data_IF_867076629939
#
_entry.id   IF_867076629939
#
_cell.length_a   1.000
_cell.length_b   1.000
_cell.length_c   1.000
_cell.angle_alpha   90.00
_cell.angle_beta   90.00
_cell.angle_gamma   90.00
#
_symmetry.space_group_name_H-M   'P 1'
#
loop_
_entity.id
_entity.type
_entity.pdbx_description
1 polymer ?
#
# COMPACT_ATOMS: atom_id res chain seq x y z
N UNK A 1 2.29 -5.47 -22.58
CA UNK A 1 2.11 -6.18 -21.54
C UNK A 1 0.96 -5.73 -20.96
N UNK A 2 -0.21 -6.93 -20.60
CA UNK A 2 -1.27 -6.97 -20.00
C UNK A 2 -1.18 -7.32 -18.36
N UNK A 3 -1.70 -6.23 -17.90
CA UNK A 3 -1.60 -6.49 -16.15
C UNK A 3 -3.22 -6.71 -15.69
N UNK A 4 -2.64 -7.65 -14.40
CA UNK A 4 -3.85 -7.73 -13.79
C UNK A 4 -3.77 -7.35 -12.15
N UNK A 5 -4.55 -7.04 -11.24
CA UNK A 5 -4.21 -5.80 -10.55
C UNK A 5 -5.74 -6.58 -9.73
N UNK A 6 -5.46 -7.39 -8.49
CA UNK A 6 -6.24 -7.97 -7.56
C UNK A 6 -6.55 -7.51 -6.39
N UNK A 7 -7.50 -6.89 -5.88
CA UNK A 7 -7.83 -6.55 -4.70
C UNK A 7 -6.64 -4.85 -5.12
N UNK A 8 -7.54 -4.14 -6.07
CA UNK A 8 -6.56 -3.07 -6.44
C UNK A 8 -6.53 -1.88 -5.70
N UNK A 9 -7.56 -1.54 -4.93
CA UNK A 9 -7.25 -0.53 -3.92
C UNK A 9 -7.75 0.66 -4.91
N UNK A 10 -6.65 2.05 -4.97
CA UNK A 10 -6.45 3.10 -5.23
C UNK A 10 -5.50 3.38 -6.64
N UNK A 11 -5.33 1.77 -7.38
CA UNK A 11 -4.48 1.62 -8.32
C UNK A 11 -3.04 2.02 -8.14
N UNK A 12 -2.27 2.00 -6.80
CA UNK A 12 -1.01 1.82 -6.60
C UNK A 12 -0.02 1.23 -7.22
N UNK A 13 -0.32 -0.06 -7.92
CA UNK A 13 -0.07 -1.03 -8.89
C UNK A 13 0.11 0.14 -10.17
N UNK A 14 -0.59 0.64 -10.60
CA UNK A 14 -0.33 1.60 -12.08
C UNK A 14 0.62 2.51 -11.62
N UNK A 15 0.17 3.47 -10.61
CA UNK A 15 1.44 4.16 -10.24
C UNK A 15 3.14 4.46 -10.33
N UNK A 16 2.94 2.47 -9.46
CA UNK A 16 4.73 1.79 -9.07
C UNK A 16 5.02 1.38 -10.65
N UNK A 17 3.95 1.38 -11.63
CA UNK A 17 4.31 0.59 -12.91
C UNK A 17 5.11 1.96 -13.80
N UNK A 18 4.35 2.76 -13.50
CA UNK A 18 4.69 4.31 -14.79
C UNK A 18 6.15 4.87 -13.60
N UNK A 19 6.18 5.11 -12.51
CA UNK A 19 7.56 5.14 -11.89
C UNK A 19 8.78 4.28 -12.18
N UNK A 20 8.34 3.25 -12.56
CA UNK A 20 9.34 1.78 -12.90
C UNK A 20 9.81 1.61 -14.08
N UNK A 21 8.63 2.90 -15.33
CA UNK A 21 8.88 3.19 -16.72
C UNK A 21 8.40 1.86 -17.27
N UNK A 22 8.01 1.43 -16.70
CA UNK A 22 6.97 0.05 -17.74
C UNK A 22 6.02 0.41 -18.19
N UNK A 23 5.84 0.19 -19.27
CA UNK A 23 4.59 0.38 -20.64
C UNK A 23 3.87 -1.25 -20.04
N UNK A 24 2.82 -0.72 -20.25
CA UNK A 24 1.83 -2.10 -20.39
C UNK A 24 0.65 -1.08 -21.27
N UNK A 25 -0.11 -2.44 -22.16
CA UNK A 25 -1.25 -2.40 -23.11
C UNK A 25 -2.97 -1.97 -22.67
N UNK A 26 -2.65 -3.09 -21.46
CA UNK A 26 -4.27 -2.98 -20.98
C UNK A 26 -4.12 -3.28 -19.42
N UNK A 27 -5.19 -2.66 -18.55
CA UNK A 27 -4.40 -3.06 -16.88
C UNK A 27 -5.95 -3.37 -16.42
N UNK A 28 -6.02 -4.49 -16.32
CA UNK A 28 -7.49 -4.72 -15.64
C UNK A 28 -7.29 -4.82 -13.80
N UNK A 29 -8.72 -4.43 -13.47
CA UNK A 29 -8.64 -4.80 -11.58
C UNK A 29 -9.88 -5.12 -11.27
N UNK A 30 -9.36 -6.17 -10.50
CA UNK A 30 -10.85 -6.40 -9.31
C UNK A 30 -10.47 -5.69 -7.94
N UNK A 31 -11.50 -4.78 -8.07
CA UNK A 31 -12.05 -4.30 -6.44
C UNK A 31 -13.35 -3.99 -6.63
N UNK A 32 -13.74 -4.22 -5.10
CA UNK A 32 -14.92 -3.57 -5.07
C UNK A 32 -15.60 -2.60 -4.39
N UNK A 33 -14.70 -1.88 -3.61
CA UNK A 33 -15.03 -0.12 -2.88
C UNK A 33 -15.06 0.36 -3.99
N UNK A 34 -16.55 1.26 -4.34
CA UNK A 34 -17.06 1.89 -4.88
C UNK A 34 -15.55 3.80 -5.02
N UNK A 35 -15.83 3.61 -3.81
CA UNK A 35 -14.42 5.15 -3.51
C UNK A 35 -13.18 4.82 -4.17
N UNK A 36 -12.60 3.87 -4.06
CA UNK A 36 -11.29 3.01 -4.47
C UNK A 36 -11.46 3.40 -5.97
N UNK A 37 -12.66 2.58 -6.09
CA UNK A 37 -12.92 2.47 -8.28
C UNK A 37 -12.87 3.69 -8.73
N UNK A 38 -13.50 4.99 -8.14
CA UNK A 38 -13.80 6.00 -8.43
C UNK A 38 -12.60 6.72 -8.73
N UNK A 39 -11.86 6.58 -7.68
CA UNK A 39 -10.05 7.36 -7.50
C UNK A 39 -9.29 6.87 -8.72
N UNK A 40 -10.04 5.93 -8.70
CA UNK A 40 -8.72 4.83 -9.77
C UNK A 40 -9.10 5.38 -11.25
N UNK A 41 -10.61 5.26 -11.00
CA UNK A 41 -11.15 5.88 -12.66
C UNK A 41 -10.92 7.39 -13.31
N UNK A 42 -10.89 8.33 -11.92
CA UNK A 42 -10.65 9.53 -12.22
C UNK A 42 -9.07 10.02 -12.82
N UNK A 43 -8.13 9.02 -12.63
CA UNK A 43 -6.48 9.00 -13.05
C UNK A 43 -6.19 8.07 -13.81
N UNK A 44 -6.63 6.90 -13.99
CA UNK A 44 -6.40 6.50 -15.00
C UNK A 44 -7.72 5.79 -15.55
N UNK A 45 -8.65 6.53 -16.35
CA UNK A 45 -9.83 6.34 -17.02
C UNK A 45 -10.01 4.98 -17.96
N UNK A 46 -9.04 4.65 -18.63
CA UNK A 46 -9.06 3.32 -18.96
C UNK A 46 -8.90 1.87 -18.30
N UNK A 47 -8.78 1.91 -17.19
CA UNK A 47 -8.84 0.72 -16.23
C UNK A 47 -9.77 -0.09 -16.78
N UNK A 48 -9.81 -1.22 -16.68
CA UNK A 48 -10.77 -2.00 -17.00
C UNK A 48 -11.25 -2.91 -15.34
N UNK A 49 -12.44 -2.25 -14.68
CA UNK A 49 -12.57 -3.02 -13.71
C UNK A 49 -13.64 -4.15 -14.02
N UNK A 50 -13.38 -5.11 -13.19
CA UNK A 50 -14.06 -6.51 -13.74
C UNK A 50 -14.90 -6.57 -12.30
N UNK A 51 -14.82 -5.76 -10.58
CA UNK A 51 -15.49 -5.85 -9.74
C UNK A 51 -14.62 -7.41 -8.82
N UNK A 52 -15.74 -8.25 -7.98
CA UNK A 52 -15.25 -8.83 -6.97
C UNK A 52 -14.20 -10.00 -7.76
N UNK A 53 -13.64 -10.03 -7.25
CA UNK A 53 -12.57 -11.60 -7.71
C UNK A 53 -13.46 -12.60 -7.43
N UNK A 54 -14.02 -13.14 -6.79
CA UNK A 54 -15.08 -14.27 -6.97
C UNK A 54 -16.11 -14.81 -7.59
N UNK A 55 -16.01 -13.55 -8.49
CA UNK A 55 -17.40 -13.54 -9.47
C UNK A 55 -16.85 -13.23 -11.24
N UNK A 56 -15.53 -13.25 -11.31
CA UNK A 56 -15.07 -13.04 -12.34
C UNK A 56 -14.81 -14.20 -13.06
N UNK A 57 -15.02 -14.47 -14.05
CA UNK A 57 -14.67 -15.24 -15.04
C UNK A 57 -13.15 -14.86 -15.93
N UNK A 58 -12.17 -15.11 -15.33
CA UNK A 58 -10.58 -15.24 -16.25
C UNK A 58 -11.15 -15.62 -17.80
N UNK A 59 -11.06 -16.68 -17.97
CA UNK A 59 -10.79 -17.45 -19.63
C UNK A 59 -11.29 -16.91 -20.42
N UNK A 60 -12.05 -15.18 -20.03
CA UNK A 60 -12.32 -14.56 -21.64
C UNK A 60 -11.08 -13.49 -21.62
N UNK A 61 -9.89 -13.05 -20.50
CA UNK A 61 -9.19 -12.56 -20.50
C UNK A 61 -7.86 -12.66 -21.18
N UNK A 62 -7.34 -11.15 -22.29
CA UNK A 62 -6.47 -11.57 -23.19
C UNK A 62 -5.38 -12.59 -22.05
N UNK A 63 -3.92 -12.43 -22.83
CA UNK A 63 -3.06 -13.32 -22.18
C UNK A 63 -2.47 -12.55 -21.03
N UNK A 64 -2.12 -12.58 -19.86
CA UNK A 64 -1.90 -11.67 -18.30
C UNK A 64 0.06 -12.43 -18.64
N UNK A 65 0.51 -11.09 -18.29
CA UNK A 65 1.70 -10.89 -18.32
C UNK A 65 2.44 -10.63 -16.89
N UNK A 66 1.30 -9.97 -16.12
CA UNK A 66 2.34 -9.57 -14.36
C UNK A 66 0.42 -9.97 -13.82
N UNK A 67 0.65 -10.52 -12.59
CA UNK A 67 -0.40 -10.57 -11.69
C UNK A 67 0.40 -9.90 -10.74
N UNK A 68 -0.47 -8.74 -9.84
CA UNK A 68 -0.25 -8.72 -8.62
C UNK A 68 -1.25 -8.52 -7.56
N UNK A 69 -1.31 -8.76 -6.06
CA UNK A 69 -2.39 -8.25 -5.38
C UNK A 69 -2.01 -7.68 -3.87
N UNK A 70 -2.61 -7.16 -3.25
CA UNK A 70 -2.50 -7.35 -1.30
C UNK A 70 -3.44 -7.71 -0.94
N UNK A 71 -3.87 -9.30 -0.56
CA UNK A 71 -5.26 -10.22 -0.22
C UNK A 71 -5.88 -9.77 1.59
N UNK A 72 -6.33 -9.23 1.10
CA UNK A 72 -7.04 -9.04 3.15
C UNK A 72 -6.42 -9.78 4.09
N UNK A 73 -5.76 -8.76 4.65
CA UNK A 73 -4.56 -9.04 6.10
C UNK A 73 -5.71 -9.46 7.28
N UNK A 74 -7.10 -9.69 7.23
CA UNK A 74 -7.41 -9.65 8.33
C UNK A 74 -7.41 -10.10 10.07
N UNK A 75 -7.67 -11.59 9.35
CA UNK A 75 -7.29 -12.78 10.24
C UNK A 75 -5.54 -13.31 10.28
N UNK A 76 -4.87 -12.43 9.59
CA UNK A 76 -2.70 -12.12 9.96
C UNK A 76 -2.70 -10.86 10.55
N UNK A 77 -3.40 -10.12 10.03
CA UNK A 77 -2.32 -8.57 11.30
C UNK A 77 -2.39 -8.85 12.51
N UNK A 78 -1.18 -8.91 13.19
CA UNK A 78 -1.40 -8.52 14.41
C UNK A 78 -2.22 -7.59 15.49
N UNK A 79 -2.31 -6.07 14.54
CA UNK A 79 -3.54 -5.34 15.03
C UNK A 79 -5.06 -6.17 15.32
N UNK A 80 -5.00 -7.12 14.60
CA UNK A 80 -6.63 -7.35 14.97
C UNK A 80 -6.68 -8.39 16.14
N UNK A 81 -7.58 -8.20 16.52
CA UNK A 81 -8.19 -9.25 17.72
C UNK A 81 -8.32 -10.89 17.37
N UNK A 82 -8.87 -10.70 16.23
CA UNK A 82 -8.92 -12.52 15.74
C UNK A 82 -7.94 -12.49 14.35
N UNK A 83 -6.89 -13.14 15.31
CA UNK A 83 -5.95 -13.60 14.06
C UNK A 83 -6.26 -15.11 13.72
N UNK A 84 -7.08 -15.63 13.05
CA UNK A 84 -7.64 -16.65 12.47
C UNK A 84 -7.15 -17.53 11.32
N UNK A 85 -5.57 -16.81 10.93
CA UNK A 85 -5.07 -16.65 9.92
C UNK A 85 -5.59 -16.93 8.76
N UNK A 86 -5.55 -18.05 7.45
CA UNK A 86 -5.84 -18.39 6.24
C UNK A 86 -7.54 -18.77 6.73
N UNK A 87 -8.01 -18.92 7.08
CA UNK A 87 -9.44 -19.53 7.94
C UNK A 87 -10.13 -18.20 7.53
N UNK A 88 -9.96 -17.31 8.09
CA UNK A 88 -10.69 -16.12 8.66
C UNK A 88 -11.44 -15.67 6.84
N UNK A 89 -12.57 -14.83 6.98
CA UNK A 89 -13.58 -15.09 5.82
C UNK A 89 -12.73 -14.34 4.59
N UNK A 90 -12.61 -13.04 5.08
CA UNK A 90 -11.38 -11.89 4.15
C UNK A 90 -10.10 -12.41 3.97
N UNK A 91 -9.32 -13.54 4.85
CA UNK A 91 -7.80 -14.06 4.28
C UNK A 91 -8.02 -15.21 3.35
N UNK A 92 -8.89 -15.58 3.19
CA UNK A 92 -9.21 -16.56 2.63
C UNK A 92 -9.22 -16.44 1.25
N UNK A 93 -9.04 -14.97 0.62
CA UNK A 93 -9.21 -14.31 -0.28
C UNK A 93 -7.93 -14.67 -1.07
N UNK A 94 -6.66 -14.86 -0.21
CA UNK A 94 -5.29 -15.24 -0.94
C UNK A 94 -5.61 -16.69 -1.88
N UNK A 95 -6.79 -17.74 -1.65
CA UNK A 95 -6.79 -18.96 -2.24
C UNK A 95 -7.04 -18.68 -3.39
N UNK A 96 -7.84 -17.26 -3.78
CA UNK A 96 -8.63 -16.89 -5.07
C UNK A 96 -7.16 -16.50 -5.88
N UNK A 97 -6.25 -15.82 -5.51
CA UNK A 97 -5.19 -15.07 -5.54
C UNK A 97 -4.35 -16.50 -6.32
N UNK A 98 -4.42 -17.63 -5.88
CA UNK A 98 -3.43 -19.01 -6.02
C UNK A 98 -4.23 -19.15 -6.70
N UNK A 99 -5.16 -19.20 -7.36
CA UNK A 99 -6.15 -19.82 -8.44
C UNK A 99 -5.90 -19.24 -9.18
N UNK A 100 -5.79 -17.81 -9.57
CA UNK A 100 -5.74 -17.05 -10.63
C UNK A 100 -4.57 -17.38 -11.29
N UNK A 101 -3.13 -17.22 -10.49
CA UNK A 101 -2.24 -17.45 -10.94
C UNK A 101 -1.83 -18.84 -11.61
N UNK A 102 -2.60 -20.00 -11.05
CA UNK A 102 -2.57 -21.49 -11.68
C UNK A 102 -3.30 -21.20 -12.91
N UNK A 103 -4.32 -20.63 -13.25
CA UNK A 103 -5.33 -20.66 -14.06
C UNK A 103 -4.52 -19.66 -15.50
N UNK A 104 -3.94 -18.48 -14.92
CA UNK A 104 -4.20 -17.56 -16.09
C UNK A 104 -2.01 -17.44 -16.33
N UNK A 105 -1.72 -18.53 -15.36
CA UNK A 105 0.21 -18.85 -15.53
C UNK A 105 0.87 -17.31 -16.35
N UNK A 106 0.69 -16.15 -15.31
CA UNK A 106 1.64 -15.24 -15.70
C UNK A 106 3.07 -15.07 -15.71
N UNK A 107 3.72 -14.56 -16.47
CA UNK A 107 5.24 -14.36 -16.64
C UNK A 107 5.73 -13.77 -15.12
N UNK A 108 5.28 -13.37 -14.43
CA UNK A 108 5.89 -12.24 -13.01
C UNK A 108 4.34 -12.17 -12.24
N UNK A 109 4.62 -12.61 -11.16
CA UNK A 109 3.44 -12.04 -10.00
C UNK A 109 4.41 -11.22 -8.91
N UNK A 110 3.53 -10.65 -8.18
CA UNK A 110 3.98 -9.94 -6.82
C UNK A 110 2.60 -10.11 -5.76
N UNK A 111 2.53 -10.82 -4.55
CA UNK A 111 2.00 -10.52 -3.73
C UNK A 111 2.75 -9.98 -2.52
N UNK A 112 1.82 -9.39 -1.82
CA UNK A 112 1.99 -8.58 -0.69
C UNK A 112 0.85 -8.46 0.70
N UNK A 113 1.59 -8.32 1.74
CA UNK A 113 0.81 -8.93 2.94
C UNK A 113 1.87 -8.27 4.11
N UNK A 114 0.89 -8.20 5.70
CA UNK A 114 1.64 -7.73 6.32
C UNK A 114 2.57 -8.55 7.16
N UNK A 115 3.34 -8.75 8.15
CA UNK A 115 3.84 -9.25 9.24
C UNK A 115 2.55 -9.41 10.08
N UNK A 116 3.27 -10.80 10.64
CA UNK A 116 2.14 -11.31 11.29
C UNK A 116 1.85 -12.44 12.11
N UNK A 117 0.99 -13.57 11.53
CA UNK A 117 0.99 -14.73 12.44
C UNK A 117 1.63 -15.30 11.37
N UNK A 118 2.53 -16.24 12.49
CA UNK A 118 3.03 -16.70 11.27
C UNK A 118 3.22 -18.49 10.51
N UNK A 119 2.06 -18.79 10.89
CA UNK A 119 1.95 -20.18 10.47
C UNK A 119 1.00 -19.97 8.88
N UNK A 120 0.50 -18.11 9.11
CA UNK A 120 -0.29 -18.34 7.46
C UNK A 120 1.07 -17.53 6.93
N UNK A 121 2.23 -17.19 7.12
CA UNK A 121 3.65 -16.64 6.63
C UNK A 121 3.74 -18.21 6.17
N UNK A 122 4.29 -19.24 6.57
CA UNK A 122 4.97 -20.11 6.50
C UNK A 122 3.90 -20.70 5.23
N UNK A 123 2.59 -20.99 5.26
CA UNK A 123 1.32 -21.63 4.65
C UNK A 123 1.50 -20.56 3.21
N UNK A 124 1.51 -19.30 3.24
CA UNK A 124 1.77 -18.55 1.99
C UNK A 124 2.71 -18.26 1.17
N UNK A 125 3.89 -19.28 2.13
CA UNK A 125 5.46 -19.22 1.65
C UNK A 125 5.32 -20.54 0.62
N UNK A 126 5.04 -22.04 1.28
CA UNK A 126 5.01 -23.19 0.48
C UNK A 126 4.00 -22.80 -0.33
N UNK A 127 2.89 -21.99 -0.04
CA UNK A 127 1.91 -22.51 -1.58
C UNK A 127 2.37 -21.50 -2.72
N UNK A 128 3.51 -20.23 -2.50
CA UNK A 128 3.41 -19.79 -3.71
C UNK A 128 4.70 -20.24 -3.89
N UNK A 129 5.49 -21.13 -3.32
CA UNK A 129 7.08 -21.82 -3.58
C UNK A 129 7.94 -20.71 -4.20
N UNK A 130 7.86 -19.49 -3.06
CA UNK A 130 9.02 -18.47 -3.12
C UNK A 130 8.95 -17.79 -1.40
N UNK A 131 10.24 -17.76 -1.29
CA UNK A 131 10.24 -17.05 0.42
C UNK A 131 10.50 -15.32 -0.15
N UNK A 132 9.29 -14.63 0.73
CA UNK A 132 8.95 -13.31 0.66
C UNK A 132 10.42 -12.66 1.19
N UNK A 133 10.16 -11.17 0.38
CA UNK A 133 11.34 -10.49 1.11
C UNK A 133 10.06 -9.47 2.11
N UNK A 134 11.31 -9.30 3.05
CA UNK A 134 11.19 -8.18 4.04
C UNK A 134 11.52 -7.37 3.42
N UNK A 135 10.56 -6.24 3.01
CA UNK A 135 10.92 -4.24 3.50
C UNK A 135 9.99 -3.49 4.03
N UNK A 136 10.61 -3.06 4.34
CA UNK A 136 10.37 -1.73 5.43
C UNK A 136 9.98 -0.28 4.77
N UNK A 137 8.95 0.21 4.40
CA UNK A 137 8.62 1.68 3.80
C UNK A 137 9.20 2.55 4.35
N UNK A 138 10.01 2.24 5.80
CA UNK A 138 10.93 3.59 6.64
C UNK A 138 12.36 3.79 5.28
N UNK A 139 12.69 2.97 4.89
CA UNK A 139 13.49 3.01 3.63
C UNK A 139 13.29 4.13 2.81
N UNK A 140 12.14 4.11 2.30
CA UNK A 140 11.50 5.31 1.17
C UNK A 140 10.80 6.17 1.88
N UNK A 141 10.20 6.32 2.66
CA UNK A 141 8.89 7.21 3.16
C UNK A 141 9.56 7.49 4.33
N UNK A 142 8.68 8.36 5.29
CA UNK A 142 8.75 8.70 6.31
C UNK A 142 7.86 7.50 7.39
N UNK A 143 6.96 6.18 7.00
CA UNK A 143 6.47 5.98 7.77
C UNK A 143 7.48 4.46 8.66
N UNK A 144 6.66 3.82 9.35
CA UNK A 144 7.07 2.41 9.77
C UNK A 144 6.86 1.69 9.34
N UNK A 145 6.55 0.74 8.49
CA UNK A 145 5.57 -0.26 7.89
C UNK A 145 6.61 -1.37 6.86
N UNK A 146 6.60 -2.83 7.93
CA UNK A 146 7.13 -3.34 7.39
C UNK A 146 6.23 -4.43 6.56
N UNK A 147 6.19 -5.40 5.67
CA UNK A 147 5.51 -6.01 4.84
C UNK A 147 6.46 -6.69 4.19
N UNK A 148 5.65 -8.08 3.89
CA UNK A 148 5.77 -9.16 3.41
C UNK A 148 6.00 -9.04 1.43
N UNK A 149 6.79 -9.71 0.84
CA UNK A 149 6.56 -9.51 -0.53
C UNK A 149 6.75 -11.02 -1.29
N UNK A 150 5.79 -11.77 -1.55
CA UNK A 150 6.15 -12.80 -2.44
C UNK A 150 6.16 -12.54 -3.95
N UNK A 151 7.51 -13.14 -5.12
CA UNK A 151 7.57 -12.85 -5.82
C UNK A 151 8.27 -13.72 -6.65
N UNK A 152 8.36 -13.87 -8.03
CA UNK A 152 9.30 -14.55 -8.48
C UNK A 152 10.19 -13.85 -9.61
N UNK A 153 10.50 -12.02 -9.00
CA UNK A 153 10.68 -11.20 -10.22
C UNK A 153 11.87 -11.62 -9.49
N UNK A 154 12.94 -11.22 -10.18
CA UNK A 154 14.13 -12.07 -9.97
C UNK A 154 15.40 -10.23 -8.94
N UNK A 155 16.36 -10.64 -8.53
CA UNK A 155 17.08 -9.98 -8.13
C UNK A 155 16.71 -8.77 -6.64
N UNK A 156 15.59 -9.13 -6.47
CA UNK A 156 15.09 -7.54 -5.43
C UNK A 156 16.31 -8.07 -4.43
N UNK A 157 16.36 -7.11 -4.05
CA UNK A 157 17.50 -5.95 -2.83
C UNK A 157 16.51 -4.96 -1.91
N UNK A 158 16.67 -4.88 -0.79
CA UNK A 158 16.25 -3.57 0.06
C UNK A 158 17.00 -2.61 -0.61
N UNK A 159 15.66 -1.45 -0.76
CA UNK A 159 16.03 -0.28 -1.66
C UNK A 159 16.96 0.52 -0.55
N UNK A 160 17.66 2.01 -1.33
CA UNK A 160 18.43 2.57 -0.74
C UNK A 160 17.82 3.28 0.49
N UNK A 161 17.90 3.99 1.72
CA UNK A 161 17.75 4.66 2.51
C UNK A 161 17.52 5.93 2.19
N UNK A 162 16.65 6.37 1.74
CA UNK A 162 16.34 8.12 1.32
C UNK A 162 15.94 8.74 2.68
N UNK A 163 16.13 8.31 3.48
CA UNK A 163 16.17 9.04 4.88
C UNK A 163 14.75 10.28 5.28
N UNK A 164 14.17 10.18 4.54
CA UNK A 164 12.98 10.65 4.80
C UNK A 164 12.28 10.77 6.00
N UNK A 165 12.38 11.83 6.88
CA UNK A 165 11.35 12.23 7.88
C UNK A 165 9.94 12.82 7.92
N UNK A 166 9.79 12.59 9.49
CA UNK A 166 8.06 13.26 9.16
C UNK A 166 8.17 14.45 9.28
N UNK A 167 9.15 15.15 9.93
CA UNK A 167 10.07 16.01 9.61
C UNK A 167 9.96 17.13 8.28
N UNK A 168 10.09 16.32 7.80
CA UNK A 168 10.17 16.80 6.00
C UNK A 168 9.16 16.53 5.26
N UNK A 169 7.82 15.39 5.66
CA UNK A 169 6.91 15.73 5.34
C UNK A 169 5.87 16.58 5.58
N UNK A 170 5.71 17.02 6.78
CA UNK A 170 5.47 18.55 8.07
C UNK A 170 5.41 19.31 7.51
N UNK A 171 6.88 19.99 6.40
CA UNK A 171 7.53 21.14 6.69
C UNK A 171 7.29 21.10 5.38
N UNK A 172 7.02 20.29 4.39
CA UNK A 172 6.46 20.81 2.72
C UNK A 172 5.07 20.73 2.44
N UNK A 173 4.26 19.88 3.73
CA UNK A 173 2.88 19.71 3.32
C UNK A 173 2.20 20.95 2.81
N UNK A 174 1.37 21.64 1.66
CA UNK A 174 0.92 22.55 1.19
C UNK A 174 -0.27 22.54 2.19
N UNK A 175 -1.01 21.33 2.28
CA UNK A 175 -2.60 21.90 3.06
C UNK A 175 -2.40 21.81 4.86
N UNK A 176 -3.30 22.87 5.22
CA UNK A 176 -3.20 23.11 6.50
C UNK A 176 -4.03 21.92 6.89
N UNK A 177 -3.67 21.26 7.91
CA UNK A 177 -4.23 19.91 8.66
C UNK A 177 -5.29 20.41 9.63
N UNK A 178 -6.70 19.98 9.46
CA UNK A 178 -7.49 20.08 10.77
C UNK A 178 -7.40 20.13 11.75
N UNK A 179 -7.79 20.43 12.87
CA UNK A 179 -7.70 20.50 14.50
C UNK A 179 -8.64 19.52 14.71
N UNK A 180 -7.80 18.51 15.64
CA UNK A 180 -8.67 17.91 16.41
C UNK A 180 -10.14 17.98 17.46
N UNK A 181 -10.89 17.34 16.86
CA UNK A 181 -11.69 17.86 18.12
C UNK A 181 -12.49 17.62 19.32
N UNK A 182 -12.98 18.63 20.10
CA UNK A 182 -12.44 18.41 21.36
C UNK A 182 -13.28 17.39 22.01
N UNK A 183 -14.26 16.45 21.82
CA UNK A 183 -14.49 15.14 21.76
C UNK A 183 -13.44 14.40 21.44
N UNK A 184 -12.59 14.39 21.12
CA UNK A 184 -11.44 13.22 20.77
C UNK A 184 -10.09 13.83 21.80
N UNK A 185 -10.04 14.85 21.72
CA UNK A 185 -8.84 15.06 22.62
C UNK A 185 -9.34 14.98 24.11
N UNK A 186 -10.72 15.01 24.25
CA UNK A 186 -10.75 14.56 25.55
C UNK A 186 -10.70 13.44 25.89
N UNK A 187 -11.19 12.31 25.06
CA UNK A 187 -11.02 10.85 24.76
C UNK A 187 -9.39 10.54 24.53
N UNK A 188 -8.51 11.24 23.81
CA UNK A 188 -7.00 11.12 24.38
C UNK A 188 -6.38 11.39 25.35
N UNK A 189 -7.05 12.18 26.46
CA UNK A 189 -6.57 12.37 27.85
C UNK A 189 -7.16 11.70 29.00
N UNK A 190 -7.98 10.95 28.43
CA UNK A 190 -8.52 9.68 29.09
C UNK A 190 -7.45 8.37 29.53
N UNK A 191 -8.59 7.74 30.35
CA UNK A 191 -7.72 6.12 30.57
C UNK A 191 -7.29 5.22 28.93
N UNK A 192 -8.79 5.44 28.04
CA UNK A 192 -8.72 4.90 27.29
C UNK A 192 -7.56 5.11 26.26
N UNK A 193 -7.96 6.72 25.86
CA UNK A 193 -6.47 7.24 25.19
C UNK A 193 -5.55 6.79 25.21
N UNK A 194 -5.03 7.20 26.75
CA UNK A 194 -3.44 6.93 27.68
C UNK A 194 -3.47 4.99 26.90
N UNK A 195 -4.07 4.06 26.83
CA UNK A 195 -4.00 2.87 27.06
C UNK A 195 -4.01 2.19 25.18
N UNK A 196 -4.57 3.36 24.47
CA UNK A 196 -4.60 3.27 22.87
C UNK A 196 -3.04 3.62 22.82
N UNK A 197 -2.44 4.73 23.27
CA UNK A 197 -1.32 5.17 23.28
C UNK A 197 -0.22 4.24 23.68
N UNK A 198 -0.28 3.51 24.80
CA UNK A 198 0.17 2.73 25.36
C UNK A 198 0.96 1.75 24.31
N UNK A 199 -0.28 1.35 23.72
CA UNK A 199 -0.41 0.34 22.86
C UNK A 199 -0.03 0.17 21.60
N UNK A 200 0.48 1.48 21.26
CA UNK A 200 1.06 1.80 20.14
C UNK A 200 -0.20 1.93 19.12
N UNK A 201 -1.39 1.37 19.41
CA UNK A 201 -2.48 2.20 18.40
C UNK A 201 -2.82 3.63 18.05
N UNK A 202 -2.58 3.89 18.59
CA UNK A 202 -3.04 5.72 18.58
C UNK A 202 -0.75 6.13 18.88
N UNK A 203 -0.93 6.97 18.30
CA UNK A 203 0.30 7.68 18.47
C UNK A 203 0.27 9.38 18.33
N UNK A 204 1.30 10.41 18.87
CA UNK A 204 1.43 11.47 19.28
C UNK A 204 2.72 11.91 18.90
N UNK A 205 3.30 12.82 18.02
CA UNK A 205 4.65 12.98 17.05
C UNK A 205 5.43 11.78 17.23
N UNK A 206 4.99 11.04 16.32
CA UNK A 206 5.69 9.63 16.02
C UNK A 206 6.75 10.15 15.53
N UNK A 207 7.81 10.91 15.59
CA UNK A 207 9.06 11.00 15.55
C UNK A 207 10.25 10.29 15.22
N UNK A 208 11.33 9.70 14.24
CA UNK A 208 11.09 10.86 13.11
C UNK A 208 10.41 9.67 11.65
N UNK A 209 10.01 8.75 11.97
CA UNK A 209 9.13 8.02 10.97
C UNK A 209 7.76 8.10 11.56
N UNK A 210 6.43 7.75 11.14
CA UNK A 210 5.16 7.78 11.43
C UNK A 210 4.73 6.62 12.09
N UNK A 211 3.92 6.29 12.50
CA UNK A 211 3.32 4.90 12.27
C UNK A 211 2.66 4.21 11.23
N UNK A 212 2.70 3.00 10.99
CA UNK A 212 1.88 2.34 10.36
C UNK A 212 0.74 3.34 9.91
N UNK A 213 -0.02 3.76 8.78
CA UNK A 213 -1.40 4.06 8.63
C UNK A 213 -2.52 2.70 8.43
N UNK A 214 -3.71 2.55 9.34
CA UNK A 214 -4.56 1.72 9.09
C UNK A 214 -5.71 2.30 8.19
N UNK A 215 -6.95 1.34 7.22
CA UNK A 215 -7.74 2.04 7.25
C UNK A 215 -8.87 2.64 7.60
N UNK A 216 -8.92 2.25 8.81
CA UNK A 216 -9.81 2.13 9.82
C UNK A 216 -9.14 3.25 11.37
N UNK A 217 -7.91 3.70 11.17
CA UNK A 217 -7.25 4.41 12.01
C UNK A 217 -8.17 5.30 11.98
N UNK A 218 -8.40 6.31 11.36
CA UNK A 218 -9.05 7.56 12.03
C UNK A 218 -10.55 7.88 12.49
N UNK A 219 -10.89 6.47 11.48
CA UNK A 219 -12.61 6.36 12.36
C UNK A 219 -12.63 5.65 14.03
N UNK A 220 -11.72 4.48 13.99
CA UNK A 220 -11.32 4.05 15.38
C UNK A 220 -10.87 5.38 16.60
N UNK A 221 -9.72 6.44 15.53
CA UNK A 221 -9.32 7.57 16.68
C UNK A 221 -7.90 7.00 16.94
N UNK A 222 -7.76 5.64 16.48
CA UNK A 222 -6.17 4.84 16.70
C UNK A 222 -5.67 5.48 15.26
N UNK A 223 -5.34 6.75 15.24
CA UNK A 223 -4.47 7.39 14.37
C UNK A 223 -2.74 7.92 14.97
N UNK A 224 -2.52 8.40 13.88
CA UNK A 224 -1.10 9.23 14.20
C UNK A 224 -1.65 10.84 14.26
N UNK A 225 -1.81 11.37 14.87
CA UNK A 225 -1.98 12.66 16.03
C UNK A 225 -0.45 13.24 15.74
N UNK A 226 -0.51 15.14 15.50
CA UNK A 226 0.47 15.67 15.81
C UNK A 226 -0.27 16.97 17.14
N UNK A 227 0.67 17.00 17.74
CA UNK A 227 0.60 17.95 18.57
C UNK A 227 1.62 19.39 18.54
N UNK A 228 1.34 20.78 18.43
CA UNK A 228 2.01 21.21 18.18
C UNK A 228 1.21 22.40 18.73
N UNK A 229 2.39 23.32 19.85
CA UNK A 229 1.53 24.81 19.95
C UNK A 229 0.79 24.35 21.21
N UNK A 230 0.32 23.21 21.79
CA UNK A 230 -0.52 22.87 22.52
C UNK A 230 -2.05 22.48 21.85
N UNK A 231 -1.68 22.50 20.75
CA UNK A 231 -3.05 22.49 19.96
C UNK A 231 -3.01 20.85 18.86
N UNK A 232 -4.01 19.96 19.10
CA UNK A 232 -3.84 18.60 18.27
C UNK A 232 -4.38 18.70 17.51
N UNK A 233 -3.74 18.15 15.69
CA UNK A 233 -4.26 18.05 14.33
C UNK A 233 -3.94 16.95 13.79
N UNK A 234 -4.88 16.52 12.78
CA UNK A 234 -5.12 15.32 12.19
C UNK A 234 -3.69 15.67 11.09
N UNK A 235 -3.15 14.49 10.70
CA UNK A 235 -2.37 14.72 9.31
C UNK A 235 -3.05 14.91 8.32
N UNK A 236 -2.50 15.97 7.50
CA UNK A 236 -3.25 16.47 6.04
C UNK A 236 -3.38 15.50 5.06
N UNK A 237 -4.48 15.36 4.18
CA UNK A 237 -4.56 14.68 3.14
C UNK A 237 -3.20 14.41 2.36
N UNK A 238 -2.63 15.47 1.88
CA UNK A 238 -1.23 15.47 1.22
C UNK A 238 0.04 14.81 1.90
N UNK A 239 -0.49 14.95 3.39
CA UNK A 239 0.68 14.22 4.58
C UNK A 239 0.66 12.61 4.76
N UNK A 240 -0.77 12.01 4.07
CA UNK A 240 -1.27 10.58 4.20
C UNK A 240 -0.79 10.37 3.20
N UNK A 241 -0.88 10.68 1.97
CA UNK A 241 -0.86 10.70 0.27
C UNK A 241 0.93 10.27 0.41
N UNK A 242 2.03 11.25 1.17
CA UNK A 242 3.22 11.22 1.11
C UNK A 242 3.94 10.14 1.73
N UNK A 243 3.41 10.10 2.97
CA UNK A 243 3.38 8.86 3.76
C UNK A 243 3.53 7.11 3.00
N UNK A 244 2.53 7.40 1.88
CA UNK A 244 2.26 6.17 1.28
C UNK A 244 3.42 6.56 0.02
N UNK A 245 3.82 7.49 -0.47
CA UNK A 245 4.93 8.25 -1.67
C UNK A 245 3.68 8.35 -2.71
N UNK A 246 2.86 9.06 -2.21
CA UNK A 246 1.59 8.76 -3.25
C UNK A 246 2.17 10.45 -4.39
N UNK A 247 1.38 10.27 -5.53
CA UNK A 247 1.34 11.99 -5.93
C UNK A 247 0.65 12.81 -5.18
N UNK A 248 1.21 14.18 -5.32
CA UNK A 248 0.85 15.42 -4.42
C UNK A 248 -1.23 15.17 -5.19
N UNK A 249 -2.06 14.93 -3.95
CA UNK A 249 -3.30 15.48 -4.59
C UNK A 249 -4.49 14.17 -5.56
N UNK A 250 -3.67 13.42 -5.18
CA UNK A 250 -4.26 12.20 -6.10
C UNK A 250 -5.36 11.52 -5.42
N UNK A 251 -6.02 11.78 -3.87
CA UNK A 251 -7.02 11.68 -3.56
C UNK A 251 -8.10 12.82 -3.22
N UNK A 252 -7.45 13.94 -3.76
CA UNK A 252 -8.25 15.01 -3.70
C UNK A 252 -9.51 15.13 -3.89
N UNK A 253 -10.05 14.31 -4.45
CA UNK A 253 -11.60 13.95 -4.86
C UNK A 253 -12.36 13.36 -3.79
N UNK A 254 -11.74 12.76 -2.85
CA UNK A 254 -12.56 12.33 -1.83
C UNK A 254 -12.39 12.97 -0.55
N UNK A 255 -13.52 12.70 0.42
CA UNK A 255 -13.63 12.69 1.70
C UNK A 255 -12.12 12.49 2.75
N UNK A 256 -11.80 13.45 3.55
CA UNK A 256 -11.01 12.83 4.71
C UNK A 256 -11.10 11.55 4.87
N UNK A 257 -11.99 10.93 5.60
CA UNK A 257 -12.45 9.66 5.65
C UNK A 257 -12.16 8.65 5.04
N UNK A 258 -12.62 8.89 3.23
CA UNK A 258 -12.30 8.07 2.39
C UNK A 258 -11.45 7.56 1.60
N UNK A 259 -10.30 9.03 1.49
CA UNK A 259 -8.92 9.05 1.36
C UNK A 259 -8.09 8.21 2.63
N UNK A 260 -8.47 8.88 3.71
CA UNK A 260 -8.00 7.85 4.92
C UNK A 260 -7.82 6.31 4.81
N UNK A 261 -9.20 5.69 4.69
CA UNK A 261 -9.49 4.32 4.01
C UNK A 261 -8.68 3.81 3.28
N UNK A 262 -8.61 4.17 1.67
CA UNK A 262 -8.15 3.94 0.84
C UNK A 262 -6.40 4.23 0.83
N UNK A 263 -5.81 5.27 1.62
CA UNK A 263 -4.50 5.00 1.85
C UNK A 263 -3.75 4.53 3.14
N UNK A 264 -4.32 4.21 4.24
CA UNK A 264 -4.14 3.00 5.09
C UNK A 264 -4.23 1.64 4.19
N UNK A 265 -5.10 0.79 3.61
CA UNK A 265 -5.21 -0.59 2.76
C UNK A 265 -3.43 0.19 1.67
N UNK A 266 -3.38 1.27 0.95
CA UNK A 266 -2.49 1.43 -0.25
C UNK A 266 -1.18 0.97 0.38
N UNK A 267 -0.75 0.39 -0.57
CA UNK A 267 1.00 0.29 -0.86
C UNK A 267 1.74 1.49 -1.03
N UNK A 268 3.07 1.50 0.00
CA UNK A 268 3.88 2.19 -0.48
C UNK A 268 4.63 2.52 -1.88
N UNK A 269 4.02 3.37 -2.20
CA UNK A 269 4.20 3.04 -3.88
C UNK A 269 5.70 3.07 -4.40
N UNK A 270 6.73 3.59 -3.76
CA UNK A 270 8.46 3.53 -4.32
C UNK A 270 8.58 2.13 -3.74
N UNK A 271 8.21 1.51 -2.78
CA UNK A 271 8.93 0.30 -2.30
C UNK A 271 8.39 -0.90 -3.73
N UNK A 272 6.79 -0.63 -4.37
CA UNK A 272 6.27 -1.79 -5.17
C UNK A 272 6.75 -1.12 -6.51
N UNK A 273 7.68 0.37 -7.03
CA UNK A 273 8.12 0.52 -8.21
C UNK A 273 9.85 -0.47 -7.98
N UNK A 274 10.38 -0.06 -6.92
CA UNK A 274 11.88 -0.59 -6.47
C UNK A 274 11.51 -2.14 -6.69
N UNK A 275 10.77 -2.83 -6.53
CA UNK A 275 10.52 -4.23 -6.80
C UNK A 275 9.90 -4.44 -8.55
N UNK A 276 9.31 -3.80 -9.06
CA UNK A 276 9.36 -3.97 -10.72
C UNK A 276 10.43 -3.36 -11.44
N UNK A 277 11.56 -2.47 -10.46
CA UNK A 277 12.36 -2.36 -11.72
C UNK A 277 13.01 -3.62 -12.05
N UNK A 278 13.21 -4.49 -11.44
CA UNK A 278 13.90 -5.61 -11.39
C UNK A 278 13.35 -6.60 -12.58
N UNK A 279 12.43 -6.42 -13.27
CA UNK A 279 11.54 -6.85 -14.16
C UNK A 279 12.54 -6.72 -15.41
N UNK A 280 12.77 -7.55 -16.64
CA UNK A 280 13.57 -7.64 -17.39
C UNK A 280 13.00 -6.86 -18.29
N UNK A 281 11.90 -6.23 -18.14
CA UNK A 281 11.50 -4.38 -19.38
C UNK A 281 12.09 -3.45 -19.07
N UNK A 282 12.62 -3.56 -17.72
CA UNK A 282 13.92 -1.87 -16.92
C UNK A 282 15.17 -2.38 -17.44
N UNK A 283 15.36 -3.69 -17.65
CA UNK A 283 16.45 -3.91 -18.37
C UNK A 283 17.12 -3.07 -19.64
N UNK A 284 18.28 -1.80 -19.68
CA UNK A 284 18.57 -1.42 -20.68
C UNK A 284 19.22 -2.37 -21.37
N UNK A 285 18.84 -2.19 -22.77
CA UNK A 285 19.27 -3.53 -23.68
C UNK A 285 20.27 -2.82 -23.35
N UNK A 286 21.43 -4.33 -23.38
CA UNK A 286 22.81 -4.05 -23.29
C UNK A 286 23.19 -3.25 -24.19
N UNK A 287 23.66 -2.14 -24.37
CA UNK A 287 24.39 -1.07 -25.21
C UNK A 287 24.54 0.24 -24.44
N UNK A 288 25.83 0.66 -24.22
CA UNK A 288 26.57 2.22 -24.18
C UNK A 288 25.92 2.98 -22.76
N UNK A 289 27.07 2.64 -22.15
CA UNK A 289 26.93 4.25 -20.66
C UNK A 289 26.32 5.35 -21.26
N UNK A 290 25.61 5.88 -21.16
CA UNK A 290 25.56 7.79 -20.94
C UNK A 290 25.08 7.87 -19.52
N UNK A 291 25.97 8.58 -18.80
CA UNK A 291 26.24 9.23 -17.93
C UNK A 291 24.67 9.68 -17.21
N UNK A 292 24.47 9.78 -16.02
CA UNK A 292 23.21 10.24 -14.88
C UNK A 292 23.71 12.02 -14.59
N UNK A 293 23.72 12.51 -15.61
CA UNK A 293 23.53 13.96 -15.61
C UNK A 293 22.82 14.70 -16.12
N UNK A 294 21.60 14.94 -16.06
CA UNK A 294 20.80 16.52 -16.70
C UNK A 294 19.19 15.14 -16.66
N UNK A 295 18.72 15.61 -15.24
CA UNK A 295 17.32 15.91 -14.80
C UNK A 295 16.99 16.31 -13.64
N UNK A 296 17.45 17.63 -13.22
CA UNK A 296 16.92 18.73 -12.45
C UNK A 296 17.58 19.70 -12.76
N UNK A 297 16.26 19.93 -13.99
CA UNK A 297 16.11 21.80 -14.49
C UNK A 297 14.74 21.97 -14.86
#
# INVERSE_FOLDING_TARGET
MNVLSLFDGMSCGQIALNRAGINYDNYFASEIKPHAIAVTQKHYPKTIQLGSVLDVNWFGLPKIDLIFGGSPCKGISRLNQNQEGLEHSESKLFWQFVRIIKELNPKYFLLENTHGNKEATDIITETMGVSPISINSKLVSAQNRPRYYWTNIPGITQPEDLGITTDFILNNSPDEAELVSGGRIKWLQNESGKMSVKKGYTRINPYPKSGCLTANGHRKWNENYILQDGVYRHLSQNELEWLQTLPKGYTSSMSYDDAYDVIGDGWTIDVIAHIFRNMEQCKPALKSRRKLCDKMV
#
